data_IF_482561591898
#
_entry.id   IF_482561591898
#
_cell.length_a   1.000
_cell.length_b   1.000
_cell.length_c   1.000
_cell.angle_alpha   90.00
_cell.angle_beta   90.00
_cell.angle_gamma   90.00
#
_symmetry.space_group_name_H-M   'P 1'
#
loop_
_entity.id
_entity.type
_entity.pdbx_description
1 polymer ?
#
# COMPACT_ATOMS: atom_id res chain seq x y z
N UNK A 1 1.54 -21.34 9.22
CA UNK A 1 0.77 -20.57 10.38
C UNK A 1 0.39 -21.16 11.81
N UNK A 2 1.72 -22.61 12.16
CA UNK A 2 1.89 -22.96 13.01
C UNK A 2 2.14 -21.91 14.17
N UNK A 3 2.96 -21.00 14.03
CA UNK A 3 4.05 -20.25 14.77
C UNK A 3 2.94 -19.37 15.41
N UNK A 4 2.27 -18.94 14.42
CA UNK A 4 1.12 -17.91 14.90
C UNK A 4 0.26 -18.67 16.20
N UNK A 5 -0.32 -19.70 15.37
CA UNK A 5 -1.30 -20.46 17.10
C UNK A 5 -0.48 -20.78 17.74
N UNK A 6 0.38 -21.28 18.33
CA UNK A 6 1.69 -20.78 19.51
C UNK A 6 1.65 -19.75 20.18
N UNK A 7 1.84 -18.59 19.45
CA UNK A 7 2.18 -17.22 20.28
C UNK A 7 0.96 -17.06 20.56
N UNK A 8 -0.58 -17.19 19.81
CA UNK A 8 -1.70 -16.82 20.85
C UNK A 8 -1.67 -17.86 22.19
N UNK A 9 -1.82 -18.96 21.81
CA UNK A 9 -1.85 -19.46 22.65
C UNK A 9 -0.96 -19.41 23.98
N UNK A 10 0.25 -18.63 23.85
CA UNK A 10 1.06 -18.51 24.47
C UNK A 10 0.40 -16.99 25.41
N UNK A 11 -0.16 -16.63 24.87
CA UNK A 11 -1.16 -15.24 25.19
C UNK A 11 -2.08 -15.04 25.76
N UNK A 12 -2.98 -16.13 25.61
CA UNK A 12 -4.09 -16.85 26.43
C UNK A 12 -4.09 -17.21 27.32
N UNK A 13 -4.23 -16.27 28.78
CA UNK A 13 -3.96 -16.61 29.92
C UNK A 13 -5.20 -16.49 30.60
N UNK A 14 -5.16 -17.80 31.65
CA UNK A 14 -6.53 -18.45 32.30
C UNK A 14 -7.68 -18.14 31.97
N UNK A 15 -7.71 -18.66 30.15
CA UNK A 15 -9.49 -18.44 29.56
C UNK A 15 -9.16 -17.16 28.54
N UNK A 16 -8.77 -15.83 29.44
CA UNK A 16 -8.70 -14.61 28.52
C UNK A 16 -7.40 -15.39 27.56
N UNK A 17 -8.66 -14.54 25.97
CA UNK A 17 -7.81 -14.57 24.80
C UNK A 17 -7.03 -13.39 24.20
N UNK A 18 -6.29 -12.94 23.75
CA UNK A 18 -5.67 -11.96 23.23
C UNK A 18 -6.92 -11.04 22.11
N UNK A 19 -6.77 -10.01 22.23
CA UNK A 19 -7.91 -9.01 21.43
C UNK A 19 -7.64 -9.57 20.25
N UNK A 20 -8.63 -9.08 19.01
CA UNK A 20 -8.35 -9.56 17.77
C UNK A 20 -7.29 -8.50 17.09
N UNK A 21 -6.97 -7.57 17.33
CA UNK A 21 -6.41 -6.35 16.59
C UNK A 21 -5.17 -6.87 16.83
N UNK A 22 -4.60 -7.26 17.94
CA UNK A 22 -3.41 -7.85 18.67
C UNK A 22 -3.26 -9.15 17.81
N UNK A 23 -4.00 -10.18 17.34
CA UNK A 23 -3.53 -11.35 16.65
C UNK A 23 -3.28 -10.92 14.66
N UNK A 24 -4.46 -9.61 14.75
CA UNK A 24 -4.40 -9.02 13.29
C UNK A 24 -2.66 -8.75 12.95
N UNK A 25 -2.66 -7.91 14.13
CA UNK A 25 -1.03 -7.58 13.91
C UNK A 25 0.26 -8.23 14.39
N UNK A 26 -0.04 -9.69 14.48
CA UNK A 26 1.23 -10.87 14.19
C UNK A 26 0.89 -11.08 13.20
N UNK A 27 -0.33 -11.54 12.70
CA UNK A 27 -0.73 -11.89 11.20
C UNK A 27 0.26 -11.17 10.47
N UNK A 28 -0.02 -9.29 10.19
CA UNK A 28 0.44 -8.99 9.38
C UNK A 28 2.06 -8.72 9.51
N UNK A 29 2.86 -9.05 10.70
CA UNK A 29 3.96 -9.29 10.83
C UNK A 29 4.86 -10.26 9.86
N UNK A 30 3.54 -11.46 9.95
CA UNK A 30 4.63 -12.91 9.49
C UNK A 30 4.00 -12.77 7.62
N UNK A 31 2.63 -12.38 7.46
CA UNK A 31 2.33 -11.81 6.49
C UNK A 31 1.28 -11.36 5.96
N UNK A 32 2.16 -10.14 5.70
CA UNK A 32 0.81 -8.82 5.05
C UNK A 32 -0.01 -9.25 4.38
N UNK A 33 -1.22 -8.66 4.15
CA UNK A 33 -2.14 -9.45 3.50
C UNK A 33 -2.61 -8.85 2.21
N UNK A 34 -2.76 -9.09 1.20
CA UNK A 34 -3.32 -8.44 0.24
C UNK A 34 -3.38 -6.82 -0.11
N UNK A 35 -2.63 -6.34 -0.68
CA UNK A 35 -3.06 -4.21 -0.18
C UNK A 35 -4.35 -3.75 -0.23
N UNK A 36 -4.99 -4.25 -0.85
CA UNK A 36 -6.48 -4.66 -1.06
C UNK A 36 -7.85 -5.11 -0.05
N UNK A 37 -7.21 -5.60 0.85
CA UNK A 37 -7.56 -6.11 2.20
C UNK A 37 -7.21 -5.72 3.48
N UNK A 38 -6.14 -4.42 3.20
CA UNK A 38 -5.52 -3.53 4.11
C UNK A 38 -6.91 -2.39 4.09
N UNK A 39 -7.95 -2.07 5.20
CA UNK A 39 -8.78 -1.33 5.09
C UNK A 39 -8.01 0.20 5.22
N UNK A 40 -6.97 0.38 6.00
CA UNK A 40 -6.10 1.39 6.16
C UNK A 40 -5.48 1.81 4.81
N UNK A 41 -5.03 1.25 3.79
CA UNK A 41 -4.35 1.22 2.90
C UNK A 41 -5.46 1.91 1.60
N UNK A 42 -6.52 0.79 1.81
CA UNK A 42 -7.54 1.04 0.92
C UNK A 42 -8.32 2.82 1.32
N UNK A 43 -8.39 3.23 2.38
CA UNK A 43 -8.99 4.11 2.79
C UNK A 43 -8.02 5.22 2.93
N UNK A 44 -6.92 5.52 3.02
CA UNK A 44 -5.65 6.24 2.52
C UNK A 44 -5.51 6.16 0.96
N UNK A 45 -5.34 5.65 0.18
CA UNK A 45 -5.55 5.79 -1.02
C UNK A 45 -6.57 6.21 -1.53
N UNK A 46 -7.44 6.20 -1.20
CA UNK A 46 -9.00 6.63 -1.39
C UNK A 46 -9.04 8.60 -1.20
N UNK A 47 -8.30 8.58 -0.21
CA UNK A 47 -8.71 9.67 0.34
C UNK A 47 -8.19 11.20 -0.44
N UNK A 48 -8.55 12.50 -0.31
CA UNK A 48 -8.05 13.32 -0.75
C UNK A 48 -6.50 13.60 -0.87
N UNK A 49 -5.38 12.90 0.09
CA UNK A 49 -4.05 13.11 0.00
C UNK A 49 -3.58 11.89 -1.45
N UNK A 50 -4.67 10.84 -0.98
CA UNK A 50 -3.95 9.49 -1.97
C UNK A 50 -4.46 10.12 -3.85
N UNK A 51 -5.60 11.08 -3.66
CA UNK A 51 -5.89 11.41 -5.21
C UNK A 51 -4.73 12.56 -5.35
N UNK A 52 -4.58 13.10 -4.93
CA UNK A 52 -3.29 14.24 -4.93
C UNK A 52 -2.19 13.64 -5.15
N UNK A 53 -1.75 12.82 -4.49
CA UNK A 53 -0.58 11.46 -4.80
C UNK A 53 -0.67 11.03 -6.22
N UNK A 54 -1.69 10.70 -6.58
CA UNK A 54 -1.88 10.38 -8.23
C UNK A 54 -1.63 11.58 -9.02
N UNK A 55 -2.49 12.42 -8.89
CA UNK A 55 -2.45 13.47 -9.54
C UNK A 55 -0.81 14.37 -10.15
N UNK A 56 -0.29 14.50 -8.50
CA UNK A 56 1.07 15.00 -8.91
C UNK A 56 1.85 13.52 -9.01
N UNK A 57 1.56 12.38 -9.24
CA UNK A 57 2.70 11.39 -9.83
C UNK A 57 3.46 10.78 -8.73
N UNK A 58 2.90 10.67 -7.63
CA UNK A 58 3.68 10.07 -5.97
C UNK A 58 2.98 9.10 -5.30
N UNK A 59 1.78 8.68 -6.20
CA UNK A 59 1.10 7.85 -5.18
C UNK A 59 1.80 6.59 -4.91
N UNK A 60 2.48 5.94 -5.97
CA UNK A 60 3.67 4.59 -5.40
C UNK A 60 3.91 4.38 -4.48
N UNK A 61 4.86 5.78 -3.82
CA UNK A 61 5.64 6.28 -3.05
C UNK A 61 4.70 6.12 -1.03
N UNK A 62 3.24 7.00 -1.51
CA UNK A 62 2.63 6.70 -0.77
C UNK A 62 1.95 5.77 0.07
N UNK A 63 1.58 4.86 -1.47
CA UNK A 63 0.98 2.90 -1.64
C UNK A 63 2.31 2.33 -0.34
N UNK A 64 3.46 2.59 -1.02
CA UNK A 64 4.61 1.83 -0.39
C UNK A 64 4.51 2.01 0.91
N UNK A 65 4.61 3.37 1.33
CA UNK A 65 4.41 3.72 3.05
C UNK A 65 3.71 3.17 3.72
N UNK A 66 2.17 3.29 2.99
CA UNK A 66 1.10 2.69 3.62
C UNK A 66 1.21 1.20 3.86
N UNK A 67 1.63 0.34 2.86
CA UNK A 67 1.66 -0.62 3.53
C UNK A 67 3.04 -1.28 4.06
N UNK A 68 3.94 -0.37 4.60
CA UNK A 68 5.00 -0.81 6.01
C UNK A 68 4.23 -0.49 7.19
N UNK A 69 3.42 -0.01 7.45
CA UNK A 69 2.39 0.04 8.75
C UNK A 69 3.25 1.28 9.55
N UNK A 70 2.56 2.26 9.15
CA UNK A 70 2.73 3.26 9.91
C UNK A 70 2.12 4.41 10.13
N UNK A 71 2.00 5.48 11.40
CA UNK A 71 0.69 6.30 11.39
C UNK A 71 0.82 7.44 9.77
N UNK A 72 -0.04 7.77 9.50
CA UNK A 72 -0.32 8.89 7.90
C UNK A 72 0.94 9.64 8.31
N UNK A 73 1.08 9.91 6.59
CA UNK A 73 2.24 10.31 6.65
C UNK A 73 2.48 11.94 6.83
N UNK A 74 2.86 12.38 8.25
CA UNK A 74 2.51 14.08 8.39
C UNK A 74 3.46 14.79 7.19
N UNK A 75 3.10 16.56 7.70
CA UNK A 75 3.67 17.12 6.45
C UNK A 75 5.57 17.00 5.85
N UNK A 76 6.50 16.79 6.85
CA UNK A 76 7.76 16.22 6.48
C UNK A 76 7.70 14.96 5.62
N UNK A 77 7.40 14.02 5.78
CA UNK A 77 7.02 12.77 5.13
C UNK A 77 6.54 12.86 3.87
N UNK A 78 5.29 13.78 3.51
CA UNK A 78 4.45 14.03 2.19
C UNK A 78 5.49 14.97 1.40
N UNK A 79 6.34 15.40 1.93
CA UNK A 79 7.58 16.57 0.96
C UNK A 79 8.86 15.51 0.79
N UNK A 80 9.05 14.17 1.36
CA UNK A 80 9.83 13.46 1.28
C UNK A 80 9.13 12.02 -0.06
N UNK A 81 8.29 11.65 0.34
CA UNK A 81 7.35 10.99 -1.06
C UNK A 81 7.32 11.73 -1.87
N UNK A 82 6.92 13.11 -2.03
CA UNK A 82 7.19 14.45 -3.42
C UNK A 82 8.64 13.84 -4.14
N UNK A 83 9.55 13.95 -3.64
CA UNK A 83 11.10 13.98 -3.96
C UNK A 83 11.46 12.56 -4.18
N UNK A 84 10.93 11.42 -3.72
CA UNK A 84 11.01 10.12 -3.82
C UNK A 84 10.17 9.80 -5.14
N UNK A 85 8.74 10.58 -5.46
CA UNK A 85 8.31 10.38 -6.70
C UNK A 85 9.25 10.94 -7.70
N UNK A 86 9.52 12.21 -7.59
CA UNK A 86 10.42 12.61 -8.76
C UNK A 86 11.73 11.77 -9.08
N UNK A 87 12.34 11.17 -8.54
CA UNK A 87 13.69 10.25 -8.47
C UNK A 87 13.08 8.77 -8.93
N UNK A 88 11.84 8.37 -8.74
CA UNK A 88 11.39 7.43 -9.21
C UNK A 88 10.72 7.23 -11.04
N UNK A 89 10.06 8.81 -10.88
CA UNK A 89 9.97 9.18 -12.89
C UNK A 89 11.49 9.13 -13.46
N UNK A 90 12.34 9.68 -12.37
CA UNK A 90 13.70 10.13 -13.45
C UNK A 90 13.80 8.73 -13.45
N UNK A 91 14.41 7.77 -12.75
CA UNK A 91 14.45 6.13 -12.69
C UNK A 91 13.52 5.39 -14.14
N UNK A 92 12.24 5.80 -14.25
CA UNK A 92 11.59 5.20 -14.97
C UNK A 92 12.08 5.84 -16.15
N UNK A 93 12.40 6.96 -16.92
CA UNK A 93 12.97 7.71 -17.60
C UNK A 93 14.24 6.45 -18.16
N UNK A 94 15.46 6.38 -17.36
CA UNK A 94 16.28 6.19 -17.47
C UNK A 94 16.33 4.32 -17.62
N UNK A 95 16.05 3.69 -17.07
CA UNK A 95 15.29 2.42 -17.52
C UNK A 95 14.93 1.94 -18.55
N UNK A 96 13.61 2.88 -19.33
CA UNK A 96 12.99 2.68 -19.83
C UNK A 96 13.98 2.89 -21.15
N UNK A 97 15.04 3.75 -21.35
CA UNK A 97 15.81 4.25 -22.16
C UNK A 97 17.03 2.74 -22.37
N UNK A 98 17.53 2.22 -21.03
CA UNK A 98 18.45 1.23 -21.05
C UNK A 98 17.54 0.42 -21.67
N UNK A 99 16.25 -0.24 -21.31
CA UNK A 99 15.09 -1.57 -21.61
C UNK A 99 15.69 -1.43 -23.79
N UNK A 100 15.03 -0.26 -24.09
CA UNK A 100 15.65 0.11 -25.16
C UNK A 100 16.56 0.01 -26.16
N UNK A 101 17.70 0.09 -25.25
CA UNK A 101 18.83 -0.01 -25.87
C UNK A 101 19.34 -1.44 -25.62
N UNK A 102 18.79 -2.51 -25.24
CA UNK A 102 18.89 -3.37 -24.80
C UNK A 102 20.17 -3.46 -23.38
N UNK A 103 20.77 -2.57 -22.83
CA UNK A 103 21.32 -2.83 -22.00
C UNK A 103 21.25 -2.78 -20.24
N UNK A 104 19.98 -3.16 -20.51
CA UNK A 104 19.14 -2.95 -19.17
C UNK A 104 19.10 -4.11 -17.91
N UNK A 105 20.16 -3.62 -16.76
CA UNK A 105 20.26 -4.91 -16.13
C UNK A 105 19.24 -5.46 -15.23
N UNK A 106 19.29 -7.02 -14.96
CA UNK A 106 18.40 -7.43 -14.14
C UNK A 106 17.52 -6.82 -13.20
N UNK A 107 18.53 -6.20 -12.35
CA UNK A 107 17.81 -5.18 -11.31
C UNK A 107 16.86 -4.15 -11.71
N UNK A 108 17.45 -3.63 -13.03
CA UNK A 108 16.56 -2.28 -13.04
C UNK A 108 14.96 -3.04 -13.89
N UNK A 109 15.39 -3.98 -14.33
CA UNK A 109 13.96 -5.06 -14.81
C UNK A 109 12.96 -5.43 -14.05
N UNK A 110 13.61 -6.02 -13.08
CA UNK A 110 13.02 -6.64 -11.50
C UNK A 110 12.14 -5.24 -10.96
N UNK A 111 13.37 -4.28 -10.65
CA UNK A 111 12.47 -2.96 -9.99
C UNK A 111 11.43 -2.29 -11.07
N UNK A 112 11.62 -2.37 -12.45
CA UNK A 112 10.61 -1.83 -12.92
C UNK A 112 8.91 -2.84 -12.98
N UNK A 113 9.90 -4.20 -13.26
CA UNK A 113 8.35 -4.81 -12.92
C UNK A 113 7.66 -5.04 -11.76
N UNK A 114 8.32 -4.54 -10.58
CA UNK A 114 7.28 -4.26 -9.51
C UNK A 114 7.19 -2.57 -9.19
N UNK A 115 7.43 -2.09 -9.84
CA UNK A 115 6.63 -0.39 -9.82
C UNK A 115 5.67 -0.35 -10.48
N UNK A 116 5.27 -1.12 -11.66
CA UNK A 116 4.21 -1.40 -12.58
C UNK A 116 3.33 -2.33 -11.81
N UNK A 117 3.69 -3.26 -10.92
CA UNK A 117 2.62 -4.18 -10.24
C UNK A 117 2.12 -3.13 -8.89
N UNK A 118 3.19 -2.13 -8.44
CA UNK A 118 2.46 -1.70 -7.23
C UNK A 118 1.57 -0.27 -8.09
N UNK A 119 1.38 0.13 -8.95
CA UNK A 119 1.26 0.97 -9.72
C UNK A 119 -0.25 0.61 -10.29
N UNK A 120 -0.65 -0.43 -10.59
CA UNK A 120 -1.87 -1.69 -10.74
C UNK A 120 -2.70 -1.54 -9.92
N UNK A 121 -2.22 -1.82 -8.53
CA UNK A 121 -2.66 -2.13 -7.58
C UNK A 121 -2.96 -0.40 -6.93
N UNK A 122 -2.71 0.66 -6.80
CA UNK A 122 -2.70 1.83 -6.58
C UNK A 122 -4.03 2.14 -7.33
N UNK A 123 -4.14 1.82 -8.91
CA UNK A 123 -5.02 2.24 -9.66
C UNK A 123 -6.10 1.44 -9.64
N UNK A 124 -5.89 0.01 -8.94
CA UNK A 124 -7.36 -0.50 -8.99
C UNK A 124 -8.00 -0.18 -7.33
N UNK A 125 -7.34 0.10 -6.53
CA UNK A 125 -7.88 0.47 -5.30
C UNK A 125 -8.93 2.12 -5.48
N UNK A 126 -8.17 2.99 -6.11
CA UNK A 126 -8.97 3.77 -6.56
C UNK A 126 -10.04 3.65 -7.74
N UNK A 127 -10.22 2.78 -8.79
CA UNK A 127 -11.07 2.63 -9.67
C UNK A 127 -12.33 1.65 -9.00
N UNK A 128 -12.05 0.89 -7.82
CA UNK A 128 -13.12 0.20 -7.30
C UNK A 128 -14.56 1.02 -6.63
N UNK A 129 -14.51 2.33 -7.25
CA UNK A 129 -15.40 2.99 -6.36
C UNK A 129 -16.46 3.42 -7.52
N UNK A 130 -17.84 2.08 -7.76
CA UNK A 130 -18.50 2.87 -8.68
C UNK A 130 -19.55 1.52 -8.25
N UNK A 131 -19.60 0.93 -7.06
CA UNK A 131 -20.84 0.05 -6.46
C UNK A 131 -21.14 -0.01 -5.80
N UNK A 132 -21.01 1.25 -4.44
CA UNK A 132 -21.87 1.33 -3.17
C UNK A 132 -21.87 2.51 -2.61
N UNK A 133 -22.55 3.78 -3.70
CA UNK A 133 -23.57 4.75 -3.36
C UNK A 133 -24.54 4.16 -3.87
N UNK A 134 -25.86 3.53 -3.42
CA UNK A 134 -26.93 3.68 -3.41
C UNK A 134 -27.69 3.29 -1.72
N UNK A 135 -27.24 3.78 -1.47
CA UNK A 135 -27.82 4.27 0.04
C UNK A 135 -28.62 6.01 0.09
N UNK A 136 -30.11 5.18 -0.76
CA UNK A 136 -30.36 6.44 -1.15
C UNK A 136 -31.34 7.18 0.47
N UNK A 137 -31.02 7.62 0.75
CA UNK A 137 -32.00 8.95 1.66
C UNK A 137 -33.14 9.20 1.16
N UNK A 138 -34.25 8.14 1.94
CA UNK A 138 -35.76 8.40 1.28
C UNK A 138 -36.17 9.07 3.07
N UNK A 139 -36.59 10.40 2.77
CA UNK A 139 -36.78 10.68 3.66
C UNK A 139 -38.46 11.03 2.91
N UNK A 140 -38.89 10.54 4.03
CA UNK A 140 -40.88 10.41 4.13
C UNK A 140 -41.32 10.31 5.67
#
# INVERSE_FOLDING_TARGET
LRGLGELILRQAVKGQWPEEAMIIHWAYGLQFPPPRDNSYVVSLMRSALGRRARDEGWAVELFRVARRLGPPPGRYVQSQLIREGELSRARLRSVREAIEGRDASPENRQWLADYHADLAEVEAIQTAVGGDDDGSEVAA
#
